data_IF_897848643547
#
_entry.id   IF_897848643547
#
_cell.length_a   1.000
_cell.length_b   1.000
_cell.length_c   1.000
_cell.angle_alpha   90.00
_cell.angle_beta   90.00
_cell.angle_gamma   90.00
#
_symmetry.space_group_name_H-M   'P 1'
#
loop_
_entity.id
_entity.type
_entity.pdbx_description
1 polymer ?
#
# COMPACT_ATOMS: atom_id res chain seq x y z
N UNK A 1 -17.10 -3.24 -12.26
CA UNK A 1 -16.39 -2.63 -11.68
C UNK A 1 -15.01 -2.77 -12.12
N UNK A 2 -14.27 -1.36 -12.09
CA UNK A 2 -12.84 -1.49 -12.84
C UNK A 2 -11.95 -2.36 -12.49
N UNK A 3 -11.81 -3.00 -11.11
CA UNK A 3 -11.35 -4.06 -10.16
C UNK A 3 -11.56 -5.24 -10.56
N UNK A 4 -12.84 -5.42 -10.99
CA UNK A 4 -13.52 -6.45 -10.57
C UNK A 4 -13.46 -7.94 -10.63
N UNK A 5 -12.26 -8.52 -11.62
CA UNK A 5 -11.74 -10.00 -11.60
C UNK A 5 -10.74 -10.01 -10.41
N UNK A 6 -10.22 -9.11 -9.69
CA UNK A 6 -9.19 -9.51 -8.79
C UNK A 6 -9.89 -8.69 -7.04
N UNK A 7 -11.04 -8.09 -7.04
CA UNK A 7 -11.43 -7.35 -5.90
C UNK A 7 -13.54 -7.65 -6.44
N UNK A 8 -14.34 -8.39 -6.51
CA UNK A 8 -15.69 -8.32 -7.28
C UNK A 8 -16.22 -6.98 -6.66
N UNK A 9 -16.00 -6.67 -5.42
CA UNK A 9 -16.64 -5.74 -4.09
C UNK A 9 -15.84 -4.66 -3.73
N UNK A 10 -15.56 -3.97 -4.03
CA UNK A 10 -14.54 -3.07 -3.38
C UNK A 10 -15.06 -2.28 -2.21
N UNK A 11 -16.15 -2.11 -2.41
CA UNK A 11 -16.65 -1.48 -1.05
C UNK A 11 -17.56 -2.22 0.10
N UNK A 12 -17.43 -3.57 -0.14
CA UNK A 12 -17.64 -4.69 0.65
C UNK A 12 -16.31 -5.15 1.48
N UNK A 13 -15.21 -5.53 0.60
CA UNK A 13 -13.84 -5.31 0.74
C UNK A 13 -13.51 -4.54 2.02
N UNK A 14 -13.48 -2.88 1.56
CA UNK A 14 -13.02 -1.79 2.17
C UNK A 14 -13.90 -1.95 3.70
N UNK A 15 -15.21 -2.39 3.67
CA UNK A 15 -16.14 -2.19 4.92
C UNK A 15 -15.09 -3.35 5.77
N UNK A 16 -15.08 -4.45 5.15
CA UNK A 16 -14.97 -5.57 5.99
C UNK A 16 -13.24 -4.85 6.33
N UNK A 17 -12.21 -4.75 5.46
CA UNK A 17 -10.61 -4.47 6.02
C UNK A 17 -11.22 -2.89 6.99
N UNK A 18 -11.68 -2.15 7.06
CA UNK A 18 -11.93 -1.35 8.19
C UNK A 18 -12.73 -1.37 9.25
N UNK A 19 -13.46 -2.75 9.48
CA UNK A 19 -14.50 -3.30 10.44
C UNK A 19 -13.55 -3.92 11.14
N UNK A 20 -12.71 -4.70 10.96
CA UNK A 20 -11.67 -5.93 11.08
C UNK A 20 -10.47 -5.32 11.90
N UNK A 21 -10.14 -3.85 12.03
CA UNK A 21 -9.13 -3.20 12.33
C UNK A 21 -9.02 -3.28 14.01
N UNK A 22 -7.82 -3.73 14.68
CA UNK A 22 -7.87 -3.75 15.88
C UNK A 22 -7.61 -2.34 16.27
N UNK A 23 -6.90 -1.48 15.97
CA UNK A 23 -6.51 -0.20 16.00
C UNK A 23 -7.14 1.10 15.78
N UNK A 24 -8.34 0.94 15.80
CA UNK A 24 -9.66 2.00 14.87
C UNK A 24 -9.18 3.54 14.91
N UNK A 25 -8.86 4.20 16.33
CA UNK A 25 -8.51 5.35 16.54
C UNK A 25 -7.40 5.97 16.32
N UNK A 26 -6.29 5.33 15.29
CA UNK A 26 -5.11 5.78 14.78
C UNK A 26 -5.39 7.02 13.50
N UNK A 27 -5.05 8.06 14.15
CA UNK A 27 -4.21 9.49 13.15
C UNK A 27 -3.60 9.34 12.39
N UNK A 28 -2.92 8.66 12.56
CA UNK A 28 -0.78 8.56 12.07
C UNK A 28 -0.98 7.30 10.79
N UNK A 29 -1.61 5.84 11.23
CA UNK A 29 -1.52 4.74 10.89
C UNK A 29 -2.87 4.70 10.47
N UNK A 30 -4.04 5.23 10.00
CA UNK A 30 -5.32 4.91 9.67
C UNK A 30 -5.64 5.09 8.12
N UNK A 31 -6.89 5.38 7.66
CA UNK A 31 -7.38 4.76 6.27
C UNK A 31 -6.93 6.46 5.43
N UNK A 32 -6.34 7.66 6.37
CA UNK A 32 -5.60 8.50 5.40
C UNK A 32 -4.24 8.33 4.86
N UNK A 33 -3.52 7.48 5.80
CA UNK A 33 -2.15 7.19 5.47
C UNK A 33 -2.28 5.98 4.45
N UNK A 34 -3.19 5.53 4.15
CA UNK A 34 -3.14 4.27 3.36
C UNK A 34 -3.63 5.01 1.96
N UNK A 35 -4.41 5.73 2.25
CA UNK A 35 -4.89 6.43 0.62
C UNK A 35 -3.89 7.27 0.31
N UNK A 36 -3.10 7.74 1.08
CA UNK A 36 -1.75 8.14 0.48
C UNK A 36 -0.53 7.26 -0.34
N UNK A 37 -0.68 6.47 0.80
CA UNK A 37 0.49 5.06 0.48
C UNK A 37 -0.04 4.45 -1.11
N UNK A 38 -1.27 4.57 -1.50
CA UNK A 38 -2.24 4.20 -2.50
C UNK A 38 -1.99 5.48 -3.49
N UNK A 39 -1.98 6.78 -3.54
CA UNK A 39 -1.20 7.67 -4.28
C UNK A 39 -0.02 7.64 -4.52
N UNK A 40 0.84 7.60 -3.41
CA UNK A 40 2.28 7.65 -4.08
C UNK A 40 2.67 6.48 -4.56
N UNK A 41 2.28 5.41 -4.23
CA UNK A 41 2.70 3.80 -5.27
C UNK A 41 1.77 3.82 -6.58
N UNK A 42 0.70 4.80 -6.50
CA UNK A 42 0.24 4.40 -8.09
C UNK A 42 0.98 6.01 -8.94
N UNK A 43 1.67 6.90 -8.49
CA UNK A 43 2.46 7.75 -8.98
C UNK A 43 4.04 6.40 -9.23
N UNK A 44 4.49 6.08 -8.31
CA UNK A 44 5.72 5.54 -8.94
C UNK A 44 5.63 4.66 -10.06
N UNK A 45 4.40 4.10 -10.20
CA UNK A 45 3.95 2.96 -10.99
C UNK A 45 3.69 3.61 -12.30
N UNK A 46 3.45 4.67 -12.73
CA UNK A 46 3.30 5.63 -13.91
C UNK A 46 4.69 6.01 -13.95
N UNK A 47 6.00 5.74 -13.57
CA UNK A 47 7.45 6.17 -13.67
C UNK A 47 7.97 3.93 -13.98
N UNK A 48 7.10 3.45 -13.67
CA UNK A 48 7.71 1.95 -13.04
C UNK A 48 6.73 1.13 -13.95
N UNK A 49 6.53 1.32 -15.06
CA UNK A 49 5.87 -0.16 -15.79
C UNK A 49 5.84 -1.33 -15.66
N UNK A 50 7.15 -2.12 -15.30
CA UNK A 50 6.92 -3.66 -14.75
C UNK A 50 6.57 -3.63 -12.97
N UNK A 51 6.04 -2.83 -12.64
CA UNK A 51 5.10 -2.57 -11.19
C UNK A 51 3.94 -2.69 -11.43
N UNK A 52 3.20 -3.69 -10.55
CA UNK A 52 1.54 -3.69 -10.70
C UNK A 52 1.27 -2.97 -9.70
N UNK A 53 0.32 -1.93 -10.81
CA UNK A 53 -0.54 -0.94 -9.80
C UNK A 53 -1.33 -2.00 -9.17
N UNK A 54 -2.39 -2.61 -9.08
CA UNK A 54 -3.30 -3.28 -8.78
C UNK A 54 -2.88 -4.13 -7.21
N UNK A 55 -1.69 -4.41 -7.39
CA UNK A 55 -0.65 -5.10 -6.21
C UNK A 55 -0.40 -3.72 -5.44
N UNK A 56 0.21 -3.00 -6.03
CA UNK A 56 0.25 -1.48 -4.89
C UNK A 56 -0.39 -0.76 -4.31
N UNK A 57 -2.09 -1.02 -5.07
CA UNK A 57 -3.14 -0.79 -4.75
C UNK A 57 -3.90 -1.65 -3.43
N UNK A 58 -3.59 -2.92 -3.75
CA UNK A 58 -3.99 -3.37 -2.26
C UNK A 58 -2.81 -3.71 -1.22
N UNK A 59 -2.14 -3.65 -1.61
CA UNK A 59 -1.16 -3.11 -0.61
C UNK A 59 -0.79 -1.96 0.58
N UNK A 60 -1.34 -0.88 -0.04
CA UNK A 60 -1.61 0.28 0.42
C UNK A 60 -2.66 0.31 1.69
N UNK A 61 -4.10 -0.78 1.12
CA UNK A 61 -4.93 -1.02 1.75
C UNK A 61 -4.96 -2.25 3.11
N UNK A 62 -3.82 -2.87 3.23
CA UNK A 62 -3.75 -3.86 4.00
C UNK A 62 -2.35 -3.58 4.78
N UNK A 63 -1.14 -3.33 4.33
CA UNK A 63 0.23 -3.29 4.94
C UNK A 63 -0.28 -2.74 6.74
N UNK A 64 -0.85 -1.86 7.14
CA UNK A 64 -0.93 -1.23 8.18
C UNK A 64 -2.49 -2.02 9.07
N UNK A 65 -3.45 -2.49 8.40
CA UNK A 65 -4.56 -2.61 8.09
C UNK A 65 -4.83 -3.53 9.55
N UNK A 66 -3.80 -4.09 10.43
CA UNK A 66 -3.63 -5.13 11.41
C UNK A 66 -2.69 -4.72 12.42
N UNK A 67 -2.77 -3.06 11.99
CA UNK A 67 -1.56 -2.54 13.46
C UNK A 67 -2.69 -2.58 14.92
N UNK A 68 -1.84 -3.03 15.93
CA UNK A 68 -2.45 -3.25 17.03
C UNK A 68 -2.21 -1.69 18.22
N UNK A 69 -1.63 -0.97 17.86
CA UNK A 69 -1.39 0.02 18.05
C UNK A 69 -0.35 1.35 17.31
N UNK A 70 -0.42 2.22 17.87
CA UNK A 70 1.15 3.41 16.75
C UNK A 70 2.37 3.47 17.39
N UNK A 71 2.53 2.46 17.45
CA UNK A 71 4.15 2.14 18.44
C UNK A 71 4.77 1.47 17.65
N UNK A 72 5.92 0.66 18.21
CA UNK A 72 6.69 -0.43 17.09
C UNK A 72 6.13 -1.45 16.93
N UNK A 73 4.83 -1.61 17.58
CA UNK A 73 4.07 -2.72 16.58
C UNK A 73 4.96 -3.71 15.60
N UNK A 74 5.67 -4.88 15.84
CA UNK A 74 6.40 -5.30 14.97
C UNK A 74 6.22 -6.25 13.51
N UNK A 75 5.12 -7.00 14.51
CA UNK A 75 4.15 -8.31 13.98
C UNK A 75 2.71 -7.56 12.95
N UNK A 76 2.47 -6.35 12.78
CA UNK A 76 1.43 -5.59 11.94
C UNK A 76 1.93 -6.39 10.32
N UNK A 77 2.88 -6.42 9.84
CA UNK A 77 2.92 -6.17 8.37
C UNK A 77 2.73 -8.24 8.43
N UNK A 78 3.56 -9.13 8.94
CA UNK A 78 3.62 -10.47 9.24
C UNK A 78 1.66 -10.78 9.12
N UNK A 79 0.93 -10.11 10.22
CA UNK A 79 -0.21 -9.98 10.37
C UNK A 79 -1.07 -9.77 9.04
N UNK A 80 -0.87 -8.58 8.54
CA UNK A 80 -1.64 -8.17 7.53
C UNK A 80 -1.85 -9.06 6.03
N UNK A 81 -0.12 -9.72 5.76
CA UNK A 81 -0.04 -10.75 4.62
C UNK A 81 -1.17 -12.05 5.38
N UNK A 82 -0.99 -12.11 6.64
CA UNK A 82 -2.09 -13.10 7.16
C UNK A 82 -3.54 -13.13 6.76
N UNK A 83 -3.62 -11.68 6.85
CA UNK A 83 -5.20 -11.38 6.67
C UNK A 83 -5.52 -10.85 5.41
N UNK A 84 -4.88 -10.59 4.35
CA UNK A 84 -5.24 -10.41 3.03
C UNK A 84 -5.09 -11.82 2.36
N UNK A 85 -4.39 -13.11 2.84
CA UNK A 85 -4.64 -14.36 2.35
C UNK A 85 -6.09 -15.10 2.97
N UNK A 86 -6.68 -14.47 3.85
CA UNK A 86 -7.65 -15.08 4.51
C UNK A 86 -9.10 -14.50 3.73
N UNK A 87 -8.14 -13.37 3.36
CA UNK A 87 -10.06 -12.88 2.35
C UNK A 87 -9.74 -13.29 0.75
N UNK A 88 -8.97 -14.08 0.43
CA UNK A 88 -8.79 -14.59 -1.17
C UNK A 88 -9.56 -15.83 -1.19
N UNK A 89 -9.92 -15.98 -2.01
CA UNK A 89 -11.50 -16.65 -2.43
C UNK A 89 -13.00 -16.43 -2.01
N UNK A 90 -12.75 -14.96 -1.45
CA UNK A 90 -14.21 -14.60 -1.38
C UNK A 90 -14.10 -13.28 -1.66
N UNK A 91 -13.73 -11.99 -1.05
CA UNK A 91 -13.78 -10.83 -1.20
C UNK A 91 -12.28 -10.52 -1.94
N UNK A 92 -11.42 -11.25 -2.56
CA UNK A 92 -10.06 -10.55 -3.03
C UNK A 92 -10.09 -12.57 -3.67
N UNK A 93 -9.74 -12.59 -5.45
CA UNK A 93 -9.51 -13.09 -6.42
C UNK A 93 -8.14 -13.22 -6.78
N UNK A 94 -6.98 -13.37 -6.37
CA UNK A 94 -5.68 -13.57 -6.40
C UNK A 94 -5.24 -14.20 -7.20
N UNK A 95 -4.67 -14.97 -8.25
CA UNK A 95 -3.97 -15.89 -8.54
C UNK A 95 -2.60 -16.06 -7.49
N UNK A 96 -1.85 -17.08 -7.38
CA UNK A 96 -1.51 -17.37 -5.81
C UNK A 96 -0.05 -17.09 -6.21
N UNK A 97 0.69 -16.25 -7.22
CA UNK A 97 1.76 -16.28 -7.49
C UNK A 97 1.85 -14.21 -7.18
N UNK A 98 0.51 -13.94 -7.58
CA UNK A 98 0.27 -12.03 -6.88
C UNK A 98 -0.22 -12.32 -5.83
N UNK A 99 -1.03 -13.31 -4.91
CA UNK A 99 -1.27 -13.20 -3.62
C UNK A 99 0.10 -13.45 -2.56
N UNK A 100 0.92 -14.33 -3.47
CA UNK A 100 2.40 -14.33 -2.69
C UNK A 100 3.18 -12.98 -2.27
N UNK A 101 3.13 -12.29 -3.89
CA UNK A 101 3.66 -11.26 -3.96
C UNK A 101 3.11 -9.96 -3.16
N UNK A 102 2.22 -9.47 -3.08
CA UNK A 102 1.16 -9.56 -1.75
C UNK A 102 1.45 -9.22 -0.35
N UNK A 103 1.70 -10.87 -0.46
CA UNK A 103 1.76 -11.02 1.36
C UNK A 103 2.91 -10.74 2.04
N UNK A 104 4.20 -11.15 0.30
CA UNK A 104 5.44 -10.43 1.35
C UNK A 104 5.77 -8.82 0.96
N UNK A 105 5.49 -8.50 0.29
CA UNK A 105 5.07 -6.82 0.19
C UNK A 105 4.35 -6.62 1.87
N UNK A 106 3.27 -6.79 2.22
CA UNK A 106 2.90 -6.12 3.70
C UNK A 106 4.02 -6.91 4.83
N UNK A 107 4.41 -8.51 4.74
CA UNK A 107 5.30 -8.68 5.43
C UNK A 107 6.33 -7.92 5.98
N UNK A 108 7.42 -7.30 4.79
CA UNK A 108 8.57 -6.70 4.94
C UNK A 108 8.78 -5.92 5.21
N UNK A 109 7.57 -5.00 4.68
CA UNK A 109 7.92 -3.51 4.35
C UNK A 109 8.58 -2.84 5.62
N UNK A 110 8.46 -2.62 6.75
CA UNK A 110 9.01 -1.87 7.83
C UNK A 110 10.19 -2.53 8.14
N UNK A 111 11.07 -3.52 7.93
CA UNK A 111 12.52 -3.93 7.82
C UNK A 111 13.63 -3.15 6.90
N UNK A 112 13.34 -2.04 6.37
CA UNK A 112 14.44 -1.04 5.98
C UNK A 112 15.21 -1.38 4.51
N UNK A 113 14.62 -2.69 4.37
CA UNK A 113 15.08 -2.67 3.07
C UNK A 113 14.96 -2.49 1.83
N UNK A 114 15.50 -2.87 0.98
CA UNK A 114 15.23 -1.99 -0.86
C UNK A 114 14.57 -3.85 -0.93
N UNK A 115 13.82 -3.89 -1.93
CA UNK A 115 13.81 -4.86 -3.18
C UNK A 115 13.95 -4.61 -5.00
N UNK A 116 14.42 -6.51 -5.04
CA UNK A 116 14.60 -5.80 -6.70
C UNK A 116 13.33 -6.20 -7.45
N UNK A 117 11.97 -6.82 -6.89
CA UNK A 117 10.71 -6.98 -7.33
C UNK A 117 10.04 -5.25 -7.15
N UNK A 118 10.00 -4.70 -8.73
CA UNK A 118 9.63 -3.32 -8.44
C UNK A 118 8.00 -3.59 -7.98
N UNK A 119 7.19 -3.98 -7.98
CA UNK A 119 5.78 -4.00 -7.21
C UNK A 119 6.32 -4.20 -5.89
N UNK A 120 7.04 -4.97 -5.37
CA UNK A 120 7.48 -4.74 -4.03
C UNK A 120 8.04 -4.08 -3.60
N UNK A 121 9.18 -3.91 -4.37
CA UNK A 121 10.15 -1.56 -4.37
C UNK A 121 8.85 -0.79 -4.04
N UNK A 122 8.01 -0.82 -5.41
CA UNK A 122 7.04 0.23 -5.45
C UNK A 122 6.25 0.49 -4.11
N UNK A 123 5.53 -0.77 -3.13
CA UNK A 123 5.11 -0.85 -2.25
C UNK A 123 5.50 -0.10 -0.69
N UNK A 124 6.80 -0.87 -0.60
CA UNK A 124 7.61 -0.16 0.61
C UNK A 124 8.02 1.22 -0.13
N UNK A 125 8.36 1.84 -1.19
CA UNK A 125 8.57 3.33 -1.27
C UNK A 125 7.27 4.06 -1.03
N UNK A 126 6.33 3.75 -1.45
CA UNK A 126 5.25 4.38 -1.33
C UNK A 126 5.22 4.53 0.91
N UNK A 127 4.87 3.51 1.06
CA UNK A 127 4.78 3.51 2.89
C UNK A 127 5.95 4.30 3.16
N UNK A 128 7.04 4.32 2.60
CA UNK A 128 8.11 5.38 3.00
C UNK A 128 8.15 7.00 2.48
N UNK A 129 7.77 7.32 1.70
CA UNK A 129 7.36 8.74 1.00
C UNK A 129 6.37 9.46 2.20
N UNK A 130 5.20 8.29 2.67
CA UNK A 130 4.46 9.08 3.72
C UNK A 130 5.22 9.32 5.21
N UNK A 131 6.16 8.80 5.01
CA UNK A 131 7.23 8.62 6.96
C UNK A 131 6.66 9.99 6.86
N UNK A 132 6.57 11.38 6.44
CA UNK A 132 6.80 12.99 7.12
C UNK A 132 6.22 13.01 8.00
N UNK A 133 4.49 12.29 7.72
CA UNK A 133 3.38 12.21 8.77
C UNK A 133 3.80 11.94 10.51
N UNK A 134 4.68 10.63 10.21
CA UNK A 134 5.24 10.32 11.48
C UNK A 134 6.54 11.29 12.03
N UNK A 135 7.12 12.25 11.31
CA UNK A 135 8.15 13.02 11.27
C UNK A 135 9.33 12.44 11.24
N UNK A 136 9.46 11.64 10.15
CA UNK A 136 10.11 10.42 9.95
C UNK A 136 11.24 11.12 8.29
N UNK A 137 12.41 11.69 8.02
CA UNK A 137 12.78 11.74 7.08
C UNK A 137 12.72 11.19 5.93
N UNK A 138 12.53 10.20 4.71
CA UNK A 138 12.45 9.73 4.46
C UNK A 138 14.14 9.44 3.69
N UNK A 139 14.81 8.75 3.77
CA UNK A 139 16.11 8.64 3.01
C UNK A 139 16.04 7.72 1.75
N UNK A 140 16.93 8.53 1.07
CA UNK A 140 16.97 8.01 -0.83
C UNK A 140 17.64 6.39 -0.62
N UNK A 141 18.51 5.74 0.05
CA UNK A 141 19.11 4.99 0.38
C UNK A 141 18.29 3.46 0.90
N UNK A 142 16.78 3.95 0.96
CA UNK A 142 16.00 2.93 1.51
C UNK A 142 14.74 3.23 0.40
N UNK A 143 15.17 3.65 -0.96
CA UNK A 143 13.94 3.81 -1.76
C UNK A 143 14.26 2.49 -2.98
N UNK A 144 13.60 1.71 -3.30
CA UNK A 144 13.91 0.67 -4.11
C UNK A 144 13.80 0.89 -5.94
N UNK A 145 13.21 1.66 -6.37
CA UNK A 145 12.44 2.39 -7.64
C UNK A 145 13.42 3.89 -7.46
N UNK A 146 13.84 4.08 -8.83
CA UNK A 146 13.88 5.25 -9.58
C UNK A 146 13.15 6.66 -9.38
N UNK A 147 12.01 6.65 -9.62
CA UNK A 147 10.74 6.96 -9.26
C UNK A 147 10.48 7.55 -7.54
N UNK A 148 10.56 6.87 -6.83
CA UNK A 148 10.67 7.48 -5.23
C UNK A 148 11.79 8.25 -5.25
N UNK A 149 13.21 7.89 -5.56
CA UNK A 149 14.39 8.70 -5.34
C UNK A 149 13.96 10.20 -6.19
N UNK A 150 12.81 10.25 -6.97
CA UNK A 150 12.84 11.72 -7.38
C UNK A 150 12.03 12.90 -6.54
N UNK A 151 13.63 14.01 -6.32
CA UNK A 151 13.15 15.21 -5.22
C UNK A 151 11.80 15.40 -5.77
N UNK A 152 11.14 15.24 -6.79
CA UNK A 152 9.44 16.37 -7.15
C UNK A 152 8.60 15.20 -6.32
N UNK A 153 8.54 14.21 -5.62
CA UNK A 153 8.09 13.43 -5.34
C UNK A 153 8.17 13.32 -4.04
N UNK A 154 9.41 13.04 -3.76
CA UNK A 154 9.92 13.31 -1.92
C UNK A 154 9.34 15.00 -1.81
N UNK A 155 9.46 15.85 -2.45
CA UNK A 155 8.94 17.03 -2.35
C UNK A 155 7.26 17.25 -1.68
N UNK A 156 6.46 16.89 -2.85
CA UNK A 156 4.67 16.50 -2.67
C UNK A 156 4.45 16.02 -1.43
N UNK A 157 4.98 14.57 -1.21
CA UNK A 157 4.76 13.97 0.24
C UNK A 157 5.38 14.55 1.72
N UNK A 158 6.62 15.11 1.47
CA UNK A 158 7.08 16.36 2.37
C UNK A 158 5.62 17.18 2.92
N UNK A 159 4.58 17.88 2.06
CA UNK A 159 3.76 18.64 3.01
C UNK A 159 2.63 17.70 2.86
N UNK A 160 2.48 16.22 3.06
CA UNK A 160 1.23 15.08 3.19
C UNK A 160 0.20 16.00 2.98
N UNK A 161 0.16 15.39 1.27
CA UNK A 161 -1.02 15.75 0.33
C UNK A 161 -2.54 15.22 0.77
N UNK A 162 -3.67 16.25 0.29
CA UNK A 162 -4.94 15.51 0.99
C UNK A 162 -4.69 14.36 0.45
N UNK A 163 -5.54 13.30 1.37
CA UNK A 163 -5.77 11.68 0.51
C UNK A 163 -6.67 11.74 -0.26
N UNK A 164 -6.47 10.86 -1.60
CA UNK A 164 -7.56 11.05 -2.79
C UNK A 164 -8.46 10.36 -1.89
N UNK A 165 -9.04 9.92 -2.56
CA UNK A 165 -10.96 8.85 -2.52
C UNK A 165 -10.50 7.68 -2.69
N UNK A 166 -10.97 6.16 -2.20
CA UNK A 166 -10.71 5.26 -3.16
C UNK A 166 -11.72 5.00 -4.43
N UNK A 167 -12.50 5.63 -4.55
CA UNK A 167 -12.98 5.87 -5.86
C UNK A 167 -11.70 6.47 -6.84
N UNK A 168 -11.22 7.75 -6.70
CA UNK A 168 -10.57 8.18 -7.31
C UNK A 168 -8.80 7.25 -8.03
N UNK A 169 -8.60 6.52 -6.71
CA UNK A 169 -7.84 5.79 -6.74
C UNK A 169 -7.95 4.43 -7.32
N UNK A 170 -9.07 3.74 -7.43
CA UNK A 170 -9.40 2.74 -8.26
C UNK A 170 -9.37 2.94 -9.80
N UNK A 171 -10.22 4.39 -10.04
CA UNK A 171 -9.66 4.43 -10.81
C UNK A 171 -8.57 4.72 -12.26
N UNK A 172 -7.45 5.34 -11.09
CA UNK A 172 -6.25 5.37 -11.21
C UNK A 172 -5.41 4.40 -11.63
N UNK A 173 -5.82 3.14 -10.43
CA UNK A 173 -5.03 2.12 -10.54
C UNK A 173 -5.16 1.50 -12.15
N UNK A 174 -6.78 1.43 -12.86
CA UNK A 174 -7.11 0.84 -13.50
C UNK A 174 -6.48 1.55 -15.06
N UNK A 175 -6.43 2.86 -14.91
CA UNK A 175 -6.16 3.46 -16.10
C UNK A 175 -4.69 3.17 -16.16
N UNK A 176 -3.68 2.57 -15.07
CA UNK A 176 -2.47 1.78 -14.98
C UNK A 176 -2.32 0.19 -15.65
N UNK A 177 -3.53 -0.28 -15.50
CA UNK A 177 -3.53 -1.71 -15.59
C UNK A 177 -3.26 -1.59 -17.52
N UNK A 178 -2.90 -2.82 -17.88
CA UNK A 178 -2.13 -3.05 -19.24
C UNK A 178 -3.96 -3.07 -19.70
#
# INVERSE_FOLDING_TARGET
MLLAPVIPDFDSLLARVLDDRPHKASSIHGPDHWRRVAEGGLLICEQTPSANPLLVFLFALFHDCRRENDGGDRHHGPRAASYARSLNGSLLLLPDPALDALAEACHGHTRGLVHPDPTIGACWDADRLDLWRARITPHPRFFSTEAARHPGLLHRFRYQPEAPSWPELAVHTATLLP
#
